data_IF_279273221633
#
_entry.id   IF_279273221633
#
_cell.length_a   1.000
_cell.length_b   1.000
_cell.length_c   1.000
_cell.angle_alpha   90.00
_cell.angle_beta   90.00
_cell.angle_gamma   90.00
#
_symmetry.space_group_name_H-M   'P 1'
#
loop_
_entity.id
_entity.type
_entity.pdbx_description
1 polymer ?
#
# COMPACT_ATOMS: atom_id res chain seq x y z
N UNK A 1 32.90 -11.97 -32.71
CA UNK A 1 31.64 -12.11 -32.74
C UNK A 1 30.97 -11.14 -32.28
N UNK A 2 30.89 -9.60 -33.10
CA UNK A 2 30.57 -8.18 -32.46
C UNK A 2 29.45 -8.22 -32.27
N UNK A 3 28.53 -7.95 -31.25
CA UNK A 3 27.08 -7.80 -30.93
C UNK A 3 26.82 -6.68 -31.70
N UNK A 4 26.36 -6.56 -33.02
CA UNK A 4 26.25 -5.71 -33.69
C UNK A 4 25.07 -4.55 -33.64
N UNK A 5 23.90 -5.54 -33.19
CA UNK A 5 22.64 -4.82 -32.53
C UNK A 5 22.14 -3.98 -31.41
N UNK A 6 23.32 -3.59 -30.67
CA UNK A 6 22.84 -2.71 -29.10
C UNK A 6 23.32 -1.22 -29.62
N UNK A 7 21.99 -0.59 -29.88
CA UNK A 7 21.90 0.71 -29.87
C UNK A 7 21.96 1.48 -28.84
N UNK A 8 22.98 1.73 -28.54
CA UNK A 8 23.31 2.54 -27.41
C UNK A 8 22.12 4.27 -27.21
N UNK A 9 22.29 4.97 -28.51
CA UNK A 9 21.15 5.67 -28.51
C UNK A 9 19.84 5.44 -28.48
N UNK A 10 19.45 4.33 -28.88
CA UNK A 10 18.05 4.03 -28.88
C UNK A 10 17.81 3.74 -27.39
N UNK A 11 18.91 3.07 -26.45
CA UNK A 11 18.56 2.73 -24.93
C UNK A 11 18.41 4.17 -24.08
N UNK A 12 19.22 4.91 -24.50
CA UNK A 12 19.43 6.31 -23.77
C UNK A 12 17.83 7.00 -24.24
N UNK A 13 17.50 6.73 -25.23
CA UNK A 13 15.92 7.69 -25.83
C UNK A 13 15.11 7.19 -24.57
N UNK A 14 14.98 5.60 -25.25
CA UNK A 14 13.93 4.88 -23.90
C UNK A 14 14.12 4.72 -22.64
N UNK A 15 15.32 5.15 -21.98
CA UNK A 15 15.71 5.37 -20.50
C UNK A 15 15.12 6.52 -19.96
N UNK A 16 15.01 7.57 -20.99
CA UNK A 16 14.95 9.07 -21.13
C UNK A 16 12.77 8.94 -21.03
N UNK A 17 12.77 8.39 -21.84
CA UNK A 17 11.10 7.72 -21.61
C UNK A 17 10.79 7.44 -19.97
N UNK A 18 11.20 6.08 -19.94
CA UNK A 18 11.15 5.84 -18.71
C UNK A 18 11.03 6.54 -17.15
N UNK A 19 11.90 7.45 -17.78
CA UNK A 19 12.27 8.24 -16.37
C UNK A 19 11.17 9.73 -16.53
N UNK A 20 10.82 9.75 -17.82
CA UNK A 20 10.10 10.97 -17.59
C UNK A 20 8.94 10.00 -16.77
N UNK A 21 8.49 8.93 -17.12
CA UNK A 21 7.16 8.02 -16.83
C UNK A 21 7.37 7.83 -15.43
N UNK A 22 8.22 7.72 -14.98
CA UNK A 22 8.34 7.33 -13.02
C UNK A 22 8.69 8.09 -12.77
N UNK A 23 9.00 9.77 -12.89
CA UNK A 23 9.27 10.70 -12.01
C UNK A 23 7.85 11.32 -12.10
N UNK A 24 6.87 11.56 -13.47
CA UNK A 24 5.72 12.00 -13.33
C UNK A 24 4.71 11.11 -12.15
N UNK A 25 5.14 9.78 -12.23
CA UNK A 25 4.44 8.83 -11.28
C UNK A 25 4.98 8.91 -9.74
N UNK A 26 6.36 9.48 -9.47
CA UNK A 26 6.71 9.12 -8.25
C UNK A 26 6.38 10.77 -7.61
N UNK A 27 6.63 11.99 -8.22
CA UNK A 27 5.97 12.80 -8.04
C UNK A 27 5.00 12.76 -7.79
N UNK A 28 3.56 12.67 -8.32
CA UNK A 28 2.02 12.52 -8.12
C UNK A 28 1.80 11.57 -6.58
N UNK A 29 2.34 10.37 -6.38
CA UNK A 29 3.02 10.15 -5.21
C UNK A 29 3.77 10.59 -3.80
N UNK A 30 4.52 11.46 -3.99
CA UNK A 30 5.30 12.58 -3.39
C UNK A 30 3.98 13.67 -3.15
N UNK A 31 3.13 14.21 -3.54
CA UNK A 31 2.40 15.07 -3.70
C UNK A 31 1.12 14.17 -2.92
N UNK A 32 0.68 12.95 -3.14
CA UNK A 32 -0.39 12.44 -2.32
C UNK A 32 0.01 12.21 -0.87
N UNK A 33 1.52 12.06 -0.25
CA UNK A 33 1.70 12.09 1.04
C UNK A 33 1.74 13.09 1.69
N UNK A 34 2.33 14.28 1.03
CA UNK A 34 2.61 15.41 1.43
C UNK A 34 0.99 16.32 1.84
N UNK A 35 0.69 15.97 0.58
CA UNK A 35 -1.10 17.18 0.64
C UNK A 35 -2.07 16.38 1.42
N UNK A 36 -1.85 15.21 1.34
CA UNK A 36 -2.65 14.38 2.58
C UNK A 36 -2.33 14.72 4.01
N UNK A 37 -0.99 14.71 4.84
CA UNK A 37 -0.43 14.99 5.56
C UNK A 37 -0.86 16.66 6.01
N UNK A 38 -0.56 17.10 5.41
CA UNK A 38 -0.83 18.90 5.16
C UNK A 38 -2.19 18.90 5.13
N UNK A 39 -3.32 18.56 4.34
CA UNK A 39 -4.09 18.44 5.01
C UNK A 39 -4.78 18.20 6.45
N UNK A 40 -4.20 17.29 6.48
CA UNK A 40 -4.99 16.60 8.22
C UNK A 40 -4.47 17.53 9.28
N UNK A 41 -3.18 18.24 9.00
CA UNK A 41 -2.84 19.00 9.92
C UNK A 41 -3.63 20.23 10.03
N UNK A 42 -3.95 20.98 8.73
CA UNK A 42 -4.97 22.08 8.18
C UNK A 42 -6.05 21.65 9.52
N UNK A 43 -7.01 20.36 9.32
CA UNK A 43 -8.20 20.11 10.34
C UNK A 43 -8.06 20.48 11.43
N UNK A 44 -6.65 19.62 11.96
CA UNK A 44 -6.75 19.73 13.20
C UNK A 44 -5.89 21.43 13.80
N UNK A 45 -5.63 21.54 13.00
CA UNK A 45 -4.99 23.63 13.46
C UNK A 45 -6.74 24.11 13.65
N UNK A 46 -7.40 24.09 12.30
CA UNK A 46 -9.21 24.94 12.40
C UNK A 46 -9.64 24.33 14.01
N UNK A 47 -9.56 22.90 14.03
CA UNK A 47 -10.77 22.49 14.91
C UNK A 47 -10.08 22.92 16.41
N UNK A 48 -8.26 23.27 16.73
CA UNK A 48 -8.06 24.23 17.60
C UNK A 48 -8.57 25.81 17.80
N UNK A 49 -8.23 26.00 16.54
CA UNK A 49 -8.58 27.48 16.71
C UNK A 49 -10.17 28.14 16.88
N UNK A 50 -11.05 26.72 16.83
CA UNK A 50 -12.78 27.14 16.78
C UNK A 50 -12.74 26.54 18.41
N UNK A 51 -12.03 26.28 18.58
CA UNK A 51 -11.85 25.98 20.76
C UNK A 51 -11.51 27.12 21.11
N UNK A 52 -10.29 27.61 20.62
CA UNK A 52 -9.68 28.77 21.15
C UNK A 52 -10.49 30.01 21.64
N UNK A 53 -11.18 30.45 20.34
CA UNK A 53 -12.36 31.39 19.90
C UNK A 53 -13.23 30.85 20.21
N UNK A 54 -13.99 30.09 21.02
CA UNK A 54 -15.00 29.79 21.73
C UNK A 54 -16.19 30.20 20.57
N UNK A 55 -16.13 30.04 19.27
CA UNK A 55 -16.73 30.15 17.99
C UNK A 55 -18.31 29.03 18.51
N UNK A 56 -19.25 29.64 18.46
CA UNK A 56 -21.09 29.98 18.68
C UNK A 56 -21.56 29.26 17.27
N UNK A 57 -22.75 28.59 17.78
CA UNK A 57 -23.07 27.58 16.58
C UNK A 57 -22.79 27.03 15.43
N UNK A 58 -22.37 27.34 14.04
CA UNK A 58 -21.75 26.01 13.54
C UNK A 58 -20.77 25.94 13.83
N UNK A 59 -19.86 27.19 14.27
CA UNK A 59 -18.82 26.49 14.34
C UNK A 59 -18.27 25.68 15.47
N UNK A 60 -19.61 25.61 16.48
CA UNK A 60 -19.27 24.85 17.35
C UNK A 60 -19.23 23.53 17.46
N UNK A 61 -20.23 23.07 16.27
CA UNK A 61 -20.95 21.83 15.68
C UNK A 61 -19.32 21.17 14.71
N UNK A 62 -18.95 22.07 13.98
CA UNK A 62 -17.42 21.84 13.21
C UNK A 62 -16.21 21.41 14.54
N UNK A 63 -16.32 22.36 15.53
CA UNK A 63 -15.48 22.07 16.72
C UNK A 63 -15.44 20.86 16.97
N UNK A 64 -16.85 20.32 17.45
CA UNK A 64 -17.14 19.09 17.87
C UNK A 64 -16.81 18.03 16.78
N UNK A 65 -17.03 18.12 15.40
CA UNK A 65 -17.01 17.09 14.34
C UNK A 65 -15.18 17.11 14.17
N UNK A 66 -14.52 18.10 14.09
CA UNK A 66 -12.68 17.89 13.72
C UNK A 66 -12.08 17.61 15.32
N UNK A 67 -12.61 17.38 16.27
CA UNK A 67 -12.05 17.20 17.30
C UNK A 67 -12.52 15.76 18.18
N UNK A 68 -13.07 15.19 16.53
CA UNK A 68 -13.75 13.84 17.77
C UNK A 68 -12.84 12.79 17.11
N UNK A 69 -13.24 11.31 17.80
CA UNK A 69 -12.16 10.91 17.29
C UNK A 69 -11.86 10.12 16.39
N UNK A 70 -13.35 9.70 15.85
CA UNK A 70 -13.48 9.14 14.03
C UNK A 70 -13.00 10.03 13.55
N UNK A 71 -13.05 11.24 13.22
CA UNK A 71 -12.67 12.26 12.65
C UNK A 71 -11.08 12.07 12.39
N UNK A 72 -10.17 12.63 13.80
CA UNK A 72 -9.39 12.92 13.63
C UNK A 72 -8.29 11.15 12.96
N UNK A 73 -9.23 10.07 13.30
CA UNK A 73 -8.42 8.80 12.26
C UNK A 73 -8.66 8.40 11.35
N UNK A 74 -10.29 8.95 10.50
CA UNK A 74 -10.50 7.93 9.53
C UNK A 74 -11.21 9.50 8.53
N UNK A 75 -11.99 10.47 9.55
CA UNK A 75 -12.42 11.25 8.30
C UNK A 75 -11.96 12.55 7.80
N UNK A 76 -10.43 13.06 8.53
CA UNK A 76 -10.17 13.91 8.49
C UNK A 76 -8.69 12.83 6.77
N UNK A 77 -8.26 11.75 6.99
CA UNK A 77 -7.92 10.84 5.89
C UNK A 77 -8.80 11.02 4.86
N UNK A 78 -10.38 10.89 4.82
CA UNK A 78 -11.28 10.16 3.65
C UNK A 78 -11.69 11.87 2.89
N UNK A 79 -11.38 13.01 3.84
CA UNK A 79 -11.49 14.63 3.34
C UNK A 79 -10.10 15.00 2.27
N UNK A 80 -9.04 14.53 3.35
CA UNK A 80 -7.94 14.82 2.75
C UNK A 80 -7.82 13.61 1.19
N UNK A 81 -8.07 12.99 1.12
CA UNK A 81 -8.37 12.10 -0.19
C UNK A 81 -9.43 12.69 -1.26
N UNK A 82 -10.51 12.68 -1.20
CA UNK A 82 -11.21 13.49 -1.70
C UNK A 82 -10.96 14.77 -2.09
N UNK A 83 -10.07 15.77 -1.46
CA UNK A 83 -9.47 17.24 -2.12
C UNK A 83 -8.29 16.92 -3.21
N UNK A 84 -7.12 15.48 -2.77
CA UNK A 84 -5.90 15.57 -3.12
C UNK A 84 -6.39 14.72 -4.32
N UNK A 85 -6.97 13.79 -4.57
CA UNK A 85 -6.67 12.60 -5.62
C UNK A 85 -7.31 13.34 -6.82
N UNK A 86 -7.78 14.61 -7.25
CA UNK A 86 -8.59 14.82 -8.46
C UNK A 86 -6.95 15.68 -9.01
N UNK A 87 -6.29 16.40 -8.22
CA UNK A 87 -4.95 17.07 -8.62
C UNK A 87 -4.16 15.98 -9.19
N UNK A 88 -3.85 14.86 -7.74
CA UNK A 88 -3.18 13.79 -8.24
C UNK A 88 -3.53 13.38 -9.53
N UNK A 89 -4.68 13.11 -9.76
CA UNK A 89 -4.78 12.40 -11.28
C UNK A 89 -4.67 12.90 -12.44
N UNK A 90 -5.18 14.34 -12.28
CA UNK A 90 -4.55 15.22 -13.30
C UNK A 90 -3.25 15.45 -13.27
N UNK A 91 -2.35 15.21 -12.91
CA UNK A 91 -1.13 15.03 -12.99
C UNK A 91 -0.50 13.75 -13.94
N UNK A 92 -1.12 12.72 -13.22
CA UNK A 92 -0.86 11.23 -13.71
C UNK A 92 -1.20 11.10 -15.46
N UNK A 93 -2.47 11.93 -15.56
CA UNK A 93 -2.78 12.32 -16.82
C UNK A 93 -1.66 12.38 -17.61
N UNK A 94 -0.64 13.15 -17.29
CA UNK A 94 0.49 13.43 -18.50
C UNK A 94 1.27 12.16 -18.92
N UNK A 95 0.95 10.97 -18.41
CA UNK A 95 1.46 9.87 -18.83
C UNK A 95 0.01 9.07 -19.07
N UNK A 96 0.45 8.36 -20.35
CA UNK A 96 -0.93 7.49 -20.85
C UNK A 96 -1.32 6.45 -19.89
N UNK A 97 -2.81 6.06 -20.10
CA UNK A 97 -2.81 4.89 -19.10
C UNK A 97 -3.35 3.64 -20.30
N UNK A 98 -2.83 2.76 -19.44
CA UNK A 98 -3.07 1.65 -20.83
C UNK A 98 -4.63 0.84 -20.31
N UNK A 99 -5.72 0.91 -20.77
CA UNK A 99 -7.08 0.01 -20.30
C UNK A 99 -6.61 -1.25 -20.45
N UNK A 100 -6.78 -2.48 -19.55
CA UNK A 100 -6.81 -3.44 -19.12
C UNK A 100 -7.96 -3.91 -19.78
N UNK A 101 -7.59 -5.40 -20.49
CA UNK A 101 -8.42 -6.41 -21.41
C UNK A 101 -9.44 -6.89 -20.00
N UNK A 102 -10.43 -6.95 -19.82
CA UNK A 102 -11.02 -7.45 -18.19
C UNK A 102 -12.02 -8.91 -18.80
N UNK A 103 -10.77 -9.70 -18.14
CA UNK A 103 -11.01 -11.08 -17.96
C UNK A 103 -11.63 -11.68 -16.65
N UNK A 104 -12.46 -12.70 -16.44
CA UNK A 104 -13.40 -13.31 -15.47
C UNK A 104 -12.34 -13.65 -14.51
N UNK A 105 -12.41 -13.95 -13.08
CA UNK A 105 -11.21 -15.22 -12.26
C UNK A 105 -12.79 -15.80 -11.77
N UNK A 106 -12.55 -17.54 -11.87
CA UNK A 106 -13.19 -18.33 -11.50
C UNK A 106 -12.60 -18.15 -10.10
N UNK A 107 -14.22 -18.71 -9.04
CA UNK A 107 -14.73 -18.69 -8.04
C UNK A 107 -12.81 -19.58 -6.97
N UNK A 108 -12.22 -20.55 -7.64
CA UNK A 108 -11.16 -21.38 -6.69
C UNK A 108 -10.11 -21.07 -6.90
N UNK A 109 -9.78 -19.89 -8.11
CA UNK A 109 -8.56 -19.15 -8.06
C UNK A 109 -8.71 -17.93 -7.99
N UNK A 110 -9.73 -17.22 -6.90
CA UNK A 110 -10.25 -16.19 -6.33
C UNK A 110 -9.58 -16.53 -4.92
N UNK A 111 -10.66 -17.74 -4.30
CA UNK A 111 -9.72 -17.81 -3.29
C UNK A 111 -8.47 -18.58 -2.77
N UNK A 112 -7.61 -19.19 -3.98
CA UNK A 112 -5.89 -19.23 -4.11
C UNK A 112 -5.57 -17.92 -3.94
N UNK A 113 -5.60 -17.11 -4.86
CA UNK A 113 -5.03 -15.74 -4.83
C UNK A 113 -5.37 -15.05 -2.67
N UNK A 114 -6.54 -15.26 -1.86
CA UNK A 114 -6.66 -14.85 -0.83
C UNK A 114 -6.03 -15.78 -0.12
N UNK A 115 -5.73 -16.76 0.10
CA UNK A 115 -4.90 -17.65 0.70
C UNK A 115 -3.32 -17.71 0.20
N UNK A 116 -3.01 -16.93 -0.81
CA UNK A 116 -1.95 -16.50 -1.16
C UNK A 116 -1.16 -15.16 -0.76
N UNK A 117 -2.07 -14.31 -0.72
CA UNK A 117 -2.08 -12.93 -0.42
C UNK A 117 -1.77 -12.75 1.21
N UNK A 118 -2.57 -13.90 2.09
CA UNK A 118 -2.57 -14.02 3.39
C UNK A 118 -1.13 -14.62 3.79
N UNK A 119 -1.07 -15.79 3.39
CA UNK A 119 0.59 -16.18 3.45
C UNK A 119 1.30 -15.47 3.52
N UNK A 120 1.80 -14.72 2.05
CA UNK A 120 2.91 -13.77 1.78
C UNK A 120 2.81 -12.79 2.92
N UNK A 121 1.60 -12.02 2.74
CA UNK A 121 1.67 -10.92 3.88
C UNK A 121 2.16 -11.07 5.30
N UNK A 122 1.43 -12.41 6.19
CA UNK A 122 1.99 -13.04 7.45
C UNK A 122 3.52 -13.13 7.53
N UNK A 123 3.82 -13.86 6.01
CA UNK A 123 5.55 -14.22 6.09
C UNK A 123 6.17 -12.94 6.61
N UNK A 124 5.82 -11.55 5.32
CA UNK A 124 6.74 -10.51 5.60
C UNK A 124 6.33 -9.75 6.83
N UNK A 125 5.45 -9.88 7.30
CA UNK A 125 5.13 -9.35 8.68
C UNK A 125 5.92 -9.88 9.82
N UNK A 126 5.85 -10.73 9.94
CA UNK A 126 6.82 -12.07 11.08
C UNK A 126 8.18 -11.29 10.66
N UNK A 127 8.87 -11.21 9.17
CA UNK A 127 10.06 -10.60 9.02
C UNK A 127 9.96 -9.07 9.62
N UNK A 128 9.36 -8.12 8.94
CA UNK A 128 8.94 -6.79 9.99
C UNK A 128 9.44 -6.92 11.36
N UNK A 129 8.16 -7.68 11.95
CA UNK A 129 8.29 -7.44 13.31
C UNK A 129 9.72 -7.76 14.33
N UNK A 130 10.54 -9.14 13.56
CA UNK A 130 11.73 -9.53 14.04
C UNK A 130 12.74 -8.53 13.86
N UNK A 131 12.87 -7.98 12.45
CA UNK A 131 13.64 -6.33 12.60
C UNK A 131 13.34 -5.19 13.57
N UNK A 132 12.16 -5.21 13.67
CA UNK A 132 11.59 -4.22 14.60
C UNK A 132 11.83 -4.39 16.36
N UNK A 133 11.99 -6.32 16.68
CA UNK A 133 12.40 -6.40 17.51
C UNK A 133 13.94 -5.97 18.02
N UNK A 134 14.76 -6.24 16.61
CA UNK A 134 16.36 -5.90 16.76
C UNK A 134 16.45 -4.70 17.00
N UNK A 135 15.54 -3.46 16.41
CA UNK A 135 16.01 -2.44 16.31
C UNK A 135 15.54 -1.83 17.79
N UNK A 136 14.51 -2.01 17.95
CA UNK A 136 14.49 -2.18 19.86
C UNK A 136 15.70 -2.66 20.84
N UNK A 137 15.71 -3.43 20.56
CA UNK A 137 17.38 -4.44 21.49
C UNK A 137 18.23 -3.39 21.05
N UNK A 138 18.43 -2.69 20.37
CA UNK A 138 19.89 -1.67 20.11
C UNK A 138 19.31 0.01 20.62
N UNK A 139 17.86 0.28 20.28
CA UNK A 139 17.67 1.63 20.36
C UNK A 139 17.33 1.52 22.17
N UNK A 140 17.28 0.90 22.67
CA UNK A 140 16.33 0.61 24.03
C UNK A 140 15.08 1.13 23.96
N UNK A 141 14.19 1.00 22.64
CA UNK A 141 13.04 1.75 22.70
C UNK A 141 11.97 0.16 22.78
N UNK A 142 10.62 0.62 22.65
CA UNK A 142 9.37 -0.26 22.90
C UNK A 142 8.73 -0.70 21.51
N UNK A 143 9.13 -1.99 21.17
CA UNK A 143 8.41 -2.17 20.01
C UNK A 143 6.93 -1.76 19.47
N UNK A 144 6.21 -1.89 20.90
CA UNK A 144 4.77 -1.19 20.71
C UNK A 144 4.71 0.20 20.15
N UNK A 145 5.78 1.41 20.61
CA UNK A 145 5.37 2.36 19.83
C UNK A 145 5.79 2.82 18.89
N UNK A 146 7.02 1.89 18.24
CA UNK A 146 7.57 1.53 16.71
C UNK A 146 6.66 1.57 15.74
N UNK A 147 5.85 0.67 16.13
CA UNK A 147 4.64 0.43 15.32
C UNK A 147 3.20 0.94 15.15
N UNK A 148 2.94 2.49 14.37
CA UNK A 148 1.67 3.25 14.41
C UNK A 148 0.35 2.53 14.37
N UNK A 149 0.50 1.15 13.88
CA UNK A 149 -1.06 0.24 13.89
C UNK A 149 -1.58 0.24 15.78
N UNK A 150 -0.75 0.06 16.17
CA UNK A 150 -0.63 -0.32 18.01
C UNK A 150 -1.64 1.08 18.11
N UNK A 151 -1.82 2.33 17.37
CA UNK A 151 -2.74 3.54 17.88
C UNK A 151 -3.93 3.13 17.69
N UNK A 152 -4.10 1.78 16.57
CA UNK A 152 -5.30 2.06 16.35
C UNK A 152 -6.23 1.22 17.59
N UNK A 153 -6.18 0.43 18.13
CA UNK A 153 -6.24 -0.62 19.15
C UNK A 153 -7.41 0.31 20.33
N UNK A 154 -6.78 1.69 20.38
CA UNK A 154 -7.52 2.55 21.64
C UNK A 154 -8.80 3.85 20.82
N UNK A 155 -8.66 3.67 19.27
CA UNK A 155 -9.03 4.41 18.16
C UNK A 155 -10.39 3.60 17.44
N UNK A 156 -10.83 2.03 17.97
CA UNK A 156 -11.64 1.41 17.33
C UNK A 156 -13.09 2.02 17.80
N UNK A 157 -14.02 2.45 16.05
CA UNK A 157 -15.13 3.16 16.21
C UNK A 157 -16.10 2.48 15.12
N UNK A 158 -16.59 2.27 14.56
CA UNK A 158 -17.36 1.61 13.51
C UNK A 158 -17.09 2.41 12.06
N UNK A 159 -17.10 3.85 12.56
CA UNK A 159 -16.18 4.69 10.87
C UNK A 159 -15.02 4.36 10.92
N UNK A 160 -14.18 3.78 11.66
CA UNK A 160 -12.60 3.54 11.52
C UNK A 160 -12.33 2.54 11.40
N UNK A 161 -13.21 1.40 11.60
CA UNK A 161 -13.75 -0.21 11.21
C UNK A 161 -13.63 -0.26 9.69
N UNK A 162 -14.99 0.61 9.21
CA UNK A 162 -15.60 1.02 7.68
C UNK A 162 -14.38 1.30 6.83
N UNK A 163 -13.60 2.51 7.45
CA UNK A 163 -12.36 2.86 6.64
C UNK A 163 -11.67 1.67 6.60
N UNK A 164 -10.74 1.44 7.70
CA UNK A 164 -9.25 0.31 8.00
C UNK A 164 -9.58 -0.64 6.76
N UNK A 165 -10.92 -0.90 6.60
CA UNK A 165 -11.34 -2.84 6.20
C UNK A 165 -11.79 -2.35 4.90
N UNK A 166 -12.49 -1.14 4.46
CA UNK A 166 -13.50 -1.15 3.43
C UNK A 166 -13.11 0.44 2.49
N UNK A 167 -12.95 1.29 2.51
CA UNK A 167 -12.70 2.94 1.98
C UNK A 167 -11.35 2.67 1.75
N UNK A 168 -10.71 2.59 2.35
CA UNK A 168 -9.11 2.80 1.93
C UNK A 168 -8.68 2.17 1.41
N UNK A 169 -8.97 0.27 1.21
CA UNK A 169 -8.77 -0.99 0.37
C UNK A 169 -8.99 -0.15 -1.14
N UNK A 170 -10.06 0.65 -0.87
CA UNK A 170 -10.75 0.81 -1.96
C UNK A 170 -9.70 1.51 -2.88
N UNK A 171 -9.89 2.82 -1.95
CA UNK A 171 -9.22 3.75 -2.36
C UNK A 171 -7.27 3.53 -3.23
N UNK A 172 -6.99 2.79 -2.10
CA UNK A 172 -5.25 1.99 -2.84
C UNK A 172 -5.44 1.43 -3.53
N UNK A 173 -6.96 0.59 -3.88
CA UNK A 173 -6.44 -0.33 -5.23
C UNK A 173 -6.94 0.47 -6.52
N UNK A 174 -7.59 1.87 -6.21
CA UNK A 174 -7.91 2.45 -7.45
C UNK A 174 -6.85 3.35 -7.77
N UNK A 175 -5.63 3.85 -6.55
CA UNK A 175 -4.54 4.64 -6.90
C UNK A 175 -3.48 3.70 -7.51
N UNK A 176 -3.35 2.57 -6.83
CA UNK A 176 -2.34 1.21 -7.00
C UNK A 176 -2.18 0.97 -8.24
N UNK A 177 -3.69 0.16 -8.49
CA UNK A 177 -3.55 -1.12 -9.39
C UNK A 177 -4.59 -0.56 -10.76
N UNK A 178 -5.57 0.81 -10.39
CA UNK A 178 -5.77 1.03 -11.81
C UNK A 178 -4.60 2.54 -12.23
N UNK A 179 -4.56 3.28 -11.20
CA UNK A 179 -3.79 4.41 -11.63
C UNK A 179 -2.38 4.22 -12.08
N UNK A 180 -1.58 3.58 -11.36
CA UNK A 180 -0.62 3.63 -11.31
C UNK A 180 -0.07 2.35 -12.19
N UNK A 181 -0.77 0.85 -11.66
CA UNK A 181 0.40 -0.03 -12.54
C UNK A 181 -0.12 -0.17 -13.56
N UNK A 182 -1.44 0.44 -14.36
CA UNK A 182 -2.12 0.68 -16.08
C UNK A 182 -1.04 1.14 -16.55
N UNK A 183 0.17 2.52 -16.34
CA UNK A 183 0.66 3.61 -16.92
C UNK A 183 2.26 2.92 -16.54
N UNK A 184 2.51 1.62 -15.63
CA UNK A 184 3.55 1.42 -15.99
C UNK A 184 3.46 -0.24 -17.38
N UNK A 185 2.45 -0.66 -17.05
CA UNK A 185 1.88 -1.78 -17.83
C UNK A 185 2.80 -1.84 -19.43
N UNK A 186 3.39 -0.55 -20.62
CA UNK A 186 3.99 -0.44 -21.51
C UNK A 186 5.42 -1.03 -21.00
N UNK A 187 6.00 -0.39 -19.36
CA UNK A 187 7.53 -1.23 -19.18
C UNK A 187 6.98 -2.60 -18.79
N UNK A 188 6.63 -3.67 -19.05
CA UNK A 188 6.57 -4.82 -18.98
C UNK A 188 5.76 -5.12 -17.66
N UNK A 189 5.07 -6.70 -17.51
CA UNK A 189 4.21 -6.75 -16.61
C UNK A 189 5.15 -6.90 -15.17
N UNK A 190 5.93 -7.50 -15.10
CA UNK A 190 6.82 -7.79 -14.39
C UNK A 190 7.35 -6.25 -13.73
N UNK A 191 7.81 -5.46 -14.23
CA UNK A 191 8.38 -4.44 -13.38
C UNK A 191 6.78 -3.09 -13.20
N UNK A 192 6.32 -3.48 -13.71
CA UNK A 192 4.44 -2.91 -13.25
C UNK A 192 4.27 -3.44 -12.10
N UNK A 193 4.37 -4.49 -11.64
CA UNK A 193 3.93 -5.61 -10.42
C UNK A 193 5.10 -5.29 -9.47
N UNK A 194 6.15 -5.40 -9.56
CA UNK A 194 7.38 -4.89 -8.72
C UNK A 194 7.23 -3.61 -8.02
N UNK A 195 7.26 -1.94 -9.21
CA UNK A 195 7.18 -1.14 -8.62
C UNK A 195 6.15 -0.56 -8.25
N UNK A 196 4.85 -1.08 -8.75
CA UNK A 196 3.55 -1.05 -7.99
C UNK A 196 3.30 -1.38 -6.60
N UNK A 197 3.92 -2.54 -6.43
CA UNK A 197 3.72 -3.40 -5.02
C UNK A 197 5.33 -2.69 -3.98
N UNK A 198 5.97 -2.21 -4.62
CA UNK A 198 6.98 -1.27 -3.71
C UNK A 198 6.86 -0.12 -3.24
N UNK A 199 5.69 0.33 -4.17
CA UNK A 199 5.47 1.81 -3.86
C UNK A 199 4.77 1.79 -3.00
N UNK A 200 3.29 0.98 -3.46
CA UNK A 200 2.50 0.61 -2.41
C UNK A 200 2.74 0.68 -1.29
N UNK A 201 4.14 -0.30 -0.52
CA UNK A 201 4.12 -0.61 0.65
C UNK A 201 4.78 0.52 1.53
N UNK A 202 5.45 1.27 0.51
CA UNK A 202 6.49 2.51 1.25
C UNK A 202 5.36 3.33 1.88
N UNK A 203 4.21 3.65 0.79
CA UNK A 203 3.26 4.43 1.12
C UNK A 203 2.49 4.32 3.11
N UNK A 204 3.42 3.19 3.27
CA UNK A 204 2.28 3.39 4.64
C UNK A 204 3.47 3.58 5.88
N UNK A 205 4.65 3.72 5.33
CA UNK A 205 5.72 5.03 6.16
C UNK A 205 6.42 4.33 7.41
N UNK A 206 5.91 2.85 7.55
CA UNK A 206 6.53 1.97 8.81
C UNK A 206 7.17 0.45 8.19
N UNK A 207 8.42 0.36 9.14
CA UNK A 207 8.76 -1.14 8.26
C UNK A 207 7.74 -2.24 8.75
N UNK A 208 7.70 -2.81 9.47
CA UNK A 208 6.24 -3.97 9.59
C UNK A 208 5.25 -3.81 8.51
N UNK A 209 4.60 -2.48 8.12
CA UNK A 209 3.75 -2.44 7.28
C UNK A 209 4.17 -2.45 5.94
N UNK A 210 5.75 -1.57 5.32
CA UNK A 210 6.58 -1.54 4.24
C UNK A 210 6.43 -2.93 3.78
N UNK A 211 7.03 -4.46 4.20
CA UNK A 211 7.63 -4.93 3.99
C UNK A 211 6.05 -6.33 3.69
N UNK A 212 4.47 -5.77 4.77
CA UNK A 212 3.38 -6.58 4.26
C UNK A 212 2.86 -6.75 3.42
N UNK A 213 2.55 -4.90 3.48
CA UNK A 213 2.19 -4.47 2.16
C UNK A 213 2.85 -4.15 0.38
N UNK A 214 4.02 -4.53 0.23
CA UNK A 214 4.65 -4.67 -0.66
C UNK A 214 4.53 -6.21 -0.87
N UNK A 215 4.32 -7.43 0.02
CA UNK A 215 4.14 -8.41 -0.42
C UNK A 215 2.64 -9.23 -0.85
N UNK A 216 1.91 -8.34 -0.32
CA UNK A 216 0.27 -8.16 -0.75
C UNK A 216 0.29 -7.55 -2.02
N UNK A 217 1.38 -6.35 -2.19
CA UNK A 217 1.25 -5.89 -3.49
C UNK A 217 1.58 -6.51 -4.67
N UNK A 218 2.34 -7.61 -4.19
CA UNK A 218 2.68 -8.11 -5.96
C UNK A 218 2.06 -8.92 -6.35
N UNK A 219 0.63 -9.82 -5.27
CA UNK A 219 -0.15 -10.46 -5.53
C UNK A 219 -1.48 -9.91 -6.27
N UNK A 220 -1.74 -8.69 -5.86
CA UNK A 220 -2.74 -8.05 -5.56
C UNK A 220 -2.36 -7.44 -7.05
N UNK A 221 -1.38 -6.77 -7.78
CA UNK A 221 -0.32 -6.68 -9.20
C UNK A 221 -0.70 -7.76 -9.83
N UNK A 222 -0.51 -9.09 -9.68
CA UNK A 222 -0.53 -9.54 -10.69
C UNK A 222 -2.28 -10.07 -11.17
N UNK A 223 -2.62 -9.98 -9.78
CA UNK A 223 -4.13 -10.23 -10.21
C UNK A 223 -4.62 -9.14 -11.10
N UNK A 224 -4.46 -7.55 -10.55
CA UNK A 224 -4.52 -6.38 -11.82
C UNK A 224 -4.57 -6.76 -13.28
N UNK A 225 -2.74 -7.53 -13.08
CA UNK A 225 -2.61 -7.57 -14.55
C UNK A 225 -3.79 -8.59 -15.65
N UNK A 226 -3.38 -10.25 -14.85
CA UNK A 226 -4.35 -11.17 -15.21
C UNK A 226 -5.67 -10.62 -15.50
N UNK A 227 -6.22 -10.33 -14.83
CA UNK A 227 -8.08 -9.72 -14.88
C UNK A 227 -8.32 -8.52 -15.55
N UNK A 228 -7.93 -7.40 -15.40
CA UNK A 228 -8.24 -6.07 -15.61
C UNK A 228 -9.26 -5.62 -15.22
N UNK A 229 -9.56 -6.20 -13.85
CA UNK A 229 -10.88 -5.94 -13.30
C UNK A 229 -10.73 -5.46 -11.74
N UNK A 230 -10.52 -4.27 -11.39
CA UNK A 230 -10.52 -3.53 -10.25
C UNK A 230 -11.35 -4.24 -8.97
N UNK A 231 -13.07 -4.61 -9.48
CA UNK A 231 -13.43 -5.47 -8.62
C UNK A 231 -12.70 -6.41 -7.28
N UNK A 232 -11.87 -7.66 -8.42
CA UNK A 232 -11.34 -8.66 -7.60
C UNK A 232 -10.47 -8.20 -6.50
N UNK A 233 -9.24 -7.20 -6.57
CA UNK A 233 -8.11 -6.21 -6.37
C UNK A 233 -9.49 -5.93 -5.04
N UNK A 234 -10.31 -5.06 -5.11
CA UNK A 234 -10.94 -4.30 -3.51
C UNK A 234 -10.97 -5.57 -3.30
N UNK A 235 -11.80 -6.27 -3.03
CA UNK A 235 -12.51 -7.45 -2.22
C UNK A 235 -11.21 -8.09 -2.08
N UNK A 236 -10.61 -8.71 -2.53
CA UNK A 236 -9.33 -9.60 -2.01
C UNK A 236 -8.37 -8.14 -1.02
N UNK A 237 -8.40 -7.52 -1.32
CA UNK A 237 -7.97 -6.13 -0.10
C UNK A 237 -8.68 -5.90 1.25
N UNK A 238 -10.01 -5.60 1.05
CA UNK A 238 -11.16 -5.86 1.92
C UNK A 238 -11.20 -6.95 2.36
N UNK A 239 -11.11 -7.84 1.92
CA UNK A 239 -11.06 -9.37 2.92
C UNK A 239 -9.61 -9.09 3.67
N UNK A 240 -8.64 -9.37 3.09
CA UNK A 240 -7.37 -8.88 4.06
C UNK A 240 -7.77 -7.96 5.18
N UNK A 241 -7.94 -6.67 5.08
CA UNK A 241 -7.82 -6.15 6.07
C UNK A 241 -8.98 -6.06 6.89
N UNK A 242 -10.24 -6.96 6.02
CA UNK A 242 -11.56 -7.18 7.20
C UNK A 242 -10.88 -7.97 8.15
N UNK A 243 -9.96 -9.38 8.26
CA UNK A 243 -9.11 -10.25 8.45
C UNK A 243 -8.47 -9.63 9.95
N UNK A 244 -7.35 -8.65 9.15
CA UNK A 244 -6.69 -7.64 10.28
C UNK A 244 -7.64 -7.15 11.44
N UNK A 245 -8.46 -6.56 11.22
CA UNK A 245 -9.30 -5.50 11.76
C UNK A 245 -10.41 -6.43 12.98
N UNK A 246 -10.79 -7.54 12.42
CA UNK A 246 -11.39 -8.42 13.49
C UNK A 246 -10.56 -9.24 14.26
N UNK A 247 -9.25 -9.47 13.95
CA UNK A 247 -8.10 -9.82 15.42
C UNK A 247 -7.98 -8.44 15.97
N UNK A 248 -7.92 -7.72 15.52
CA UNK A 248 -7.70 -6.15 16.51
C UNK A 248 -8.91 -6.12 16.85
N UNK A 249 -9.84 -6.17 16.90
CA UNK A 249 -11.24 -5.79 17.63
C UNK A 249 -11.30 -7.33 18.57
N UNK A 250 -10.46 -8.63 18.71
CA UNK A 250 -11.01 -9.35 19.08
C UNK A 250 -9.56 -9.07 20.37
N UNK A 251 -8.38 -8.75 20.11
CA UNK A 251 -7.62 -8.58 20.99
C UNK A 251 -7.35 -7.09 21.85
N UNK A 252 -8.74 -6.41 21.29
CA UNK A 252 -9.21 -5.07 22.04
C UNK A 252 -10.43 -5.32 23.01
N UNK A 253 -10.87 -7.06 23.35
CA UNK A 253 -11.57 -7.08 24.19
C UNK A 253 -11.65 -7.34 25.52
N UNK A 254 -11.92 -6.36 26.46
CA UNK A 254 -11.98 -6.67 27.72
C UNK A 254 -12.53 -7.94 28.66
N UNK A 255 -13.14 -7.97 28.09
CA UNK A 255 -14.34 -9.49 28.33
C UNK A 255 -13.67 -10.92 28.02
N UNK A 256 -13.37 -11.77 29.09
CA UNK A 256 -12.83 -13.03 28.31
C UNK A 256 -13.68 -13.97 29.06
N UNK A 257 -14.41 -14.50 28.00
CA UNK A 257 -14.92 -15.49 27.89
C UNK A 257 -14.29 -16.82 27.08
N UNK A 258 -14.89 -18.44 27.21
CA UNK A 258 -14.45 -19.35 27.13
C UNK A 258 -14.26 -19.44 25.50
N UNK A 259 -15.30 -18.51 25.05
CA UNK A 259 -15.63 -18.56 23.20
C UNK A 259 -14.56 -17.74 22.68
N UNK A 260 -14.19 -16.55 23.69
CA UNK A 260 -12.88 -15.43 23.21
C UNK A 260 -11.58 -16.30 23.25
N UNK A 261 -11.00 -17.22 24.30
CA UNK A 261 -9.90 -18.17 24.66
C UNK A 261 -9.94 -19.10 23.45
N UNK A 262 -10.67 -19.69 23.21
CA UNK A 262 -10.49 -20.33 21.91
C UNK A 262 -10.60 -20.00 20.99
N UNK A 263 -11.19 -18.65 20.50
CA UNK A 263 -10.77 -17.90 18.93
C UNK A 263 -9.78 -17.84 18.99
N UNK A 264 -8.71 -16.97 20.01
CA UNK A 264 -7.31 -16.40 20.21
C UNK A 264 -6.27 -17.37 19.86
N UNK A 265 -6.75 -18.75 20.44
CA UNK A 265 -5.93 -19.78 20.22
C UNK A 265 -6.27 -20.67 18.49
N UNK A 266 -7.08 -20.50 17.90
CA UNK A 266 -7.35 -21.05 16.86
C UNK A 266 -6.54 -19.80 15.82
N UNK A 267 -6.71 -18.72 15.94
CA UNK A 267 -5.87 -17.54 15.24
C UNK A 267 -4.58 -17.75 14.44
N UNK A 268 -3.55 -18.62 15.45
CA UNK A 268 -2.43 -18.57 15.13
C UNK A 268 -2.40 -19.88 14.32
N UNK A 269 -2.68 -20.93 14.25
CA UNK A 269 -2.86 -22.02 13.85
C UNK A 269 -3.61 -21.71 12.36
N UNK A 270 -4.93 -20.94 12.06
CA UNK A 270 -5.21 -21.10 11.05
C UNK A 270 -4.56 -20.23 10.12
N UNK A 271 -3.45 -19.05 10.86
CA UNK A 271 -2.68 -18.12 10.19
C UNK A 271 -1.62 -19.13 9.51
N UNK A 272 -0.93 -19.86 10.42
CA UNK A 272 0.21 -20.70 9.77
C UNK A 272 -0.24 -21.72 9.05
N UNK A 273 -2.12 -22.37 9.07
CA UNK A 273 -2.01 -23.15 7.73
C UNK A 273 -2.17 -22.25 6.65
N UNK A 274 -2.53 -21.17 6.69
CA UNK A 274 -2.80 -20.12 5.48
C UNK A 274 -1.10 -20.00 4.98
N UNK A 275 -0.38 -19.43 6.07
CA UNK A 275 1.29 -19.55 5.80
C UNK A 275 1.64 -20.77 4.73
N UNK A 276 2.00 -21.72 5.23
CA UNK A 276 1.63 -23.39 4.41
C UNK A 276 1.63 -23.40 3.43
N UNK A 277 -0.01 -23.38 3.27
CA UNK A 277 -0.95 -23.42 1.81
C UNK A 277 -0.17 -22.36 0.96
N UNK A 278 0.04 -21.01 1.36
CA UNK A 278 0.38 -19.86 0.39
C UNK A 278 1.99 -20.69 -0.32
N UNK A 279 2.98 -21.09 0.93
CA UNK A 279 3.97 -21.29 0.08
C UNK A 279 3.92 -22.51 -0.75
N UNK A 280 3.20 -23.57 -0.93
CA UNK A 280 2.61 -25.24 -1.94
C UNK A 280 1.90 -24.58 -2.70
N UNK A 281 1.39 -23.33 -2.29
CA UNK A 281 0.67 -23.36 -3.98
C UNK A 281 1.50 -22.11 -5.04
N UNK A 282 2.04 -21.38 -3.46
CA UNK A 282 3.56 -20.57 -4.90
C UNK A 282 4.53 -21.56 -5.55
N UNK A 283 4.63 -22.20 -4.80
CA UNK A 283 5.60 -23.07 -5.39
C UNK A 283 5.22 -24.19 -6.04
N UNK A 284 4.14 -24.18 -6.11
CA UNK A 284 3.32 -25.15 -7.40
C UNK A 284 3.03 -24.59 -8.80
N UNK A 285 3.14 -23.20 -8.49
CA UNK A 285 2.36 -22.44 -9.98
C UNK A 285 3.36 -21.31 -10.29
N UNK A 286 4.56 -20.97 -9.73
CA UNK A 286 5.46 -19.79 -9.81
C UNK A 286 6.22 -20.53 -11.26
N UNK A 287 6.46 -21.64 -11.12
CA UNK A 287 7.11 -22.10 -12.84
C UNK A 287 5.85 -21.84 -13.58
N UNK A 288 4.69 -21.98 -13.61
CA UNK A 288 3.57 -21.87 -14.64
C UNK A 288 3.01 -20.30 -14.63
N UNK A 289 4.11 -19.39 -14.28
CA UNK A 289 3.38 -18.30 -14.36
C UNK A 289 4.65 -17.29 -15.22
N UNK A 290 3.60 -17.11 -16.36
CA UNK A 290 4.27 -16.28 -17.88
C UNK A 290 3.69 -15.06 -17.04
N UNK A 291 4.66 -13.91 -17.04
CA UNK A 291 4.79 -12.22 -17.18
C UNK A 291 5.42 -12.08 -18.61
N UNK A 292 4.43 -11.12 -19.20
CA UNK A 292 4.76 -10.76 -20.89
C UNK A 292 5.21 -9.55 -20.09
N UNK A 293 6.76 -9.30 -21.38
CA UNK A 293 7.55 -7.94 -21.33
C UNK A 293 7.05 -7.45 -21.99
N UNK A 294 7.40 -6.11 -21.54
CA UNK A 294 7.33 -4.48 -22.15
C UNK A 294 7.60 -4.27 -23.59
N UNK A 295 6.84 -3.26 -24.32
CA UNK A 295 6.69 -2.40 -25.71
C UNK A 295 8.58 -1.96 -25.50
N UNK A 296 9.31 -2.15 -25.17
CA UNK A 296 10.69 -2.00 -25.18
C UNK A 296 11.21 -2.31 -26.61
N UNK A 297 12.17 -1.49 -27.27
CA UNK A 297 12.79 -1.85 -28.17
C UNK A 297 13.54 -3.02 -28.53
N UNK A 298 13.70 -3.70 -29.60
CA UNK A 298 14.53 -4.37 -29.56
C UNK A 298 15.97 -4.73 -29.34
N UNK A 299 16.23 -5.99 -28.88
CA UNK A 299 17.91 -5.71 -28.02
C UNK A 299 17.89 -5.04 -26.81
N UNK A 300 16.90 -4.47 -26.27
CA UNK A 300 16.88 -3.73 -25.23
C UNK A 300 16.69 -4.32 -23.99
N UNK A 301 17.02 -4.57 -22.90
CA UNK A 301 16.78 -5.41 -21.75
C UNK A 301 16.52 -4.59 -20.25
N UNK A 302 15.38 -5.09 -19.59
CA UNK A 302 14.78 -4.37 -18.30
C UNK A 302 16.38 -3.99 -17.35
N UNK A 303 17.52 -4.46 -17.51
CA UNK A 303 18.43 -3.96 -16.84
C UNK A 303 19.11 -2.76 -17.29
N UNK A 304 19.04 -2.41 -18.59
CA UNK A 304 19.18 -1.28 -19.34
C UNK A 304 18.45 0.11 -19.00
N UNK A 305 17.44 -0.14 -18.81
CA UNK A 305 16.56 1.39 -18.07
C UNK A 305 15.88 1.13 -17.03
N UNK A 306 15.83 0.11 -15.76
CA UNK A 306 15.90 -0.34 -14.63
C UNK A 306 16.31 0.71 -13.38
N UNK A 307 17.38 1.30 -13.90
CA UNK A 307 18.04 2.50 -12.99
C UNK A 307 17.01 3.77 -13.41
N UNK A 308 16.84 4.30 -14.08
CA UNK A 308 15.67 5.29 -14.70
C UNK A 308 14.27 5.40 -14.27
N UNK A 309 13.77 4.08 -13.63
CA UNK A 309 12.36 3.46 -13.08
C UNK A 309 12.58 4.00 -11.30
N UNK A 310 13.92 3.74 -11.01
CA UNK A 310 14.02 3.74 -9.65
C UNK A 310 14.88 5.02 -9.11
N UNK A 311 15.62 5.63 -9.92
CA UNK A 311 16.50 6.27 -9.43
C UNK A 311 16.27 8.04 -10.09
N UNK A 312 15.32 7.96 -10.61
CA UNK A 312 14.69 9.24 -11.19
C UNK A 312 14.23 10.17 -9.86
N UNK A 313 14.13 11.51 -10.42
CA UNK A 313 13.92 12.67 -8.87
C UNK A 313 12.60 12.54 -7.65
N UNK A 314 11.58 11.95 -8.69
CA UNK A 314 10.11 11.98 -8.12
C UNK A 314 10.31 10.24 -7.31
N UNK A 315 10.85 9.39 -7.70
CA UNK A 315 10.91 8.14 -6.89
C UNK A 315 11.50 8.01 -6.02
N UNK A 316 12.61 8.76 -6.45
CA UNK A 316 13.83 8.80 -4.99
C UNK A 316 13.69 9.56 -4.07
N UNK A 317 12.87 10.40 -4.53
CA UNK A 317 11.83 11.89 -3.30
C UNK A 317 10.51 10.82 -2.38
N UNK A 318 10.24 10.05 -3.27
CA UNK A 318 8.91 9.48 -2.76
C UNK A 318 9.72 8.05 -1.51
N UNK A 319 10.98 7.52 -2.01
CA UNK A 319 11.53 6.82 -1.10
C UNK A 319 11.92 7.25 -0.28
N UNK A 320 12.98 8.37 0.02
CA UNK A 320 13.36 8.96 1.29
C UNK A 320 12.43 9.70 2.40
N UNK A 321 11.59 10.23 1.14
CA UNK A 321 10.50 10.78 2.66
C UNK A 321 9.42 9.73 3.03
N UNK A 322 9.57 8.53 2.66
CA UNK A 322 8.65 7.37 3.42
C UNK A 322 9.79 6.26 4.20
N UNK A 323 11.25 6.09 4.00
CA UNK A 323 12.06 5.71 4.55
C UNK A 323 11.96 6.72 5.87
N UNK A 324 12.50 8.23 5.68
CA UNK A 324 12.31 8.92 6.98
C UNK A 324 11.34 8.79 7.95
N UNK A 325 10.36 8.49 7.35
CA UNK A 325 8.75 8.34 7.97
C UNK A 325 8.92 6.98 8.76
N UNK A 326 9.44 6.43 8.54
CA UNK A 326 9.09 4.85 8.81
C UNK A 326 10.41 4.80 10.00
N UNK A 327 11.63 5.44 10.05
CA UNK A 327 12.91 5.97 10.10
C UNK A 327 12.36 6.80 11.64
N UNK A 328 11.92 7.61 11.25
CA UNK A 328 10.96 8.93 12.41
C UNK A 328 10.13 7.94 13.24
N UNK A 329 9.29 6.61 13.05
CA UNK A 329 8.76 5.31 14.10
C UNK A 329 9.70 5.16 14.76
N UNK A 330 10.77 4.03 14.29
CA UNK A 330 11.54 3.44 14.68
C UNK A 330 12.76 3.89 15.68
N UNK A 331 13.42 5.18 15.40
CA UNK A 331 13.77 5.66 16.31
C UNK A 331 13.46 6.93 17.20
N UNK A 332 12.51 7.57 17.35
CA UNK A 332 11.67 8.92 17.92
C UNK A 332 10.51 8.82 18.17
N UNK A 333 9.47 8.19 17.51
CA UNK A 333 8.31 8.17 18.01
C UNK A 333 7.49 7.39 18.91
#
# INVERSE_FOLDING_TARGET
MENSNYNWSQVQEYRQEVKHICSVLGWSLVALVLLTQIAAILFGLIGYLLSYYKVMGVGAELYKILNSGWFSTAGAHLLAYALVLPVIFAVMEHVPEVVPEKKRMRPGKFFMFFILIMGAGYILNIVGNILNIIVAAVTNRSTYNMNPVNNLFESLNPVVILYVSVLGPVIEEYIFRWKLLNRLRPLGEKAAILFSALMFGLMHGNLSQILYATAIGVVLGYVSIKTGRLKYNCILHIMVNSYSTLLLLMMSRKTITISYLLAVRAVPVVTLGMIIASIVIFCVNVKKTRLLPGNWPEGIEYRDFSSAMYLNPGTVVFIVLNLLLAGYYLLLA
#
